data_IF_161614120664
#
_entry.id   IF_161614120664
#
_cell.length_a   1.000
_cell.length_b   1.000
_cell.length_c   1.000
_cell.angle_alpha   90.00
_cell.angle_beta   90.00
_cell.angle_gamma   90.00
#
_symmetry.space_group_name_H-M   'P 1'
#
loop_
_entity.id
_entity.type
_entity.pdbx_description
1 polymer ?
#
# COMPACT_ATOMS: atom_id res chain seq x y z
N UNK A 1 10.42 -15.82 -6.81
CA UNK A 1 10.04 -14.59 -7.09
C UNK A 1 9.70 -13.76 -5.85
N UNK A 2 10.82 -13.11 -5.63
CA UNK A 2 11.10 -12.34 -5.02
C UNK A 2 9.80 -10.79 -4.64
N UNK A 3 9.05 -11.28 -3.93
CA UNK A 3 8.10 -10.77 -3.50
C UNK A 3 8.48 -9.31 -3.30
N UNK A 4 8.84 -8.03 -4.28
CA UNK A 4 8.91 -6.75 -4.51
C UNK A 4 7.42 -6.31 -3.55
N UNK A 5 7.36 -5.95 -2.35
CA UNK A 5 6.87 -4.98 -1.97
C UNK A 5 6.59 -3.37 -2.49
N UNK A 6 5.57 -2.54 -2.68
CA UNK A 6 6.05 -1.45 -3.33
C UNK A 6 6.81 -0.94 -2.65
N UNK A 7 7.68 0.45 -3.07
CA UNK A 7 8.85 0.69 -2.28
C UNK A 7 7.80 1.94 -1.92
N UNK A 8 8.19 2.32 -0.58
CA UNK A 8 7.59 3.38 -0.19
C UNK A 8 7.97 5.06 -0.37
N UNK A 9 6.68 5.43 -0.85
CA UNK A 9 6.68 7.26 -1.16
C UNK A 9 6.39 8.05 0.04
N UNK A 10 7.64 8.94 0.13
CA UNK A 10 7.55 9.33 1.47
C UNK A 10 7.22 11.10 1.06
N UNK A 11 6.39 11.80 1.68
CA UNK A 11 5.95 12.76 2.07
C UNK A 11 6.23 13.82 2.28
N UNK A 12 7.09 13.82 3.54
CA UNK A 12 7.86 14.36 4.31
C UNK A 12 9.13 13.96 4.43
N UNK A 13 9.69 15.29 5.35
CA UNK A 13 11.40 14.88 5.97
C UNK A 13 11.06 15.90 7.19
N UNK A 14 12.11 15.26 8.09
CA UNK A 14 12.14 16.03 9.55
C UNK A 14 12.93 17.60 9.21
N UNK A 15 12.95 18.25 10.25
CA UNK A 15 13.93 18.87 10.38
C UNK A 15 13.61 19.74 11.91
N UNK A 16 15.29 19.21 12.56
CA UNK A 16 15.63 19.45 13.92
C UNK A 16 16.23 21.07 14.20
N UNK A 17 15.46 21.76 15.51
CA UNK A 17 15.22 23.26 15.77
C UNK A 17 16.24 22.65 17.03
N UNK A 18 17.46 23.33 17.60
CA UNK A 18 18.12 23.14 18.82
C UNK A 18 17.93 24.26 19.72
N UNK A 19 17.95 23.99 21.00
CA UNK A 19 17.64 25.05 21.81
C UNK A 19 19.02 26.28 22.02
N UNK A 20 19.97 25.73 21.93
CA UNK A 20 21.17 26.94 21.80
C UNK A 20 21.35 28.07 20.69
N UNK A 21 20.38 28.00 20.23
CA UNK A 21 20.00 29.04 18.86
C UNK A 21 19.10 28.26 17.68
N UNK A 22 18.69 29.48 17.10
CA UNK A 22 17.69 28.84 15.49
C UNK A 22 18.32 28.39 14.44
N UNK A 23 19.14 27.18 15.06
CA UNK A 23 19.87 26.25 14.10
C UNK A 23 18.89 24.83 13.78
N UNK A 24 18.52 25.78 12.25
CA UNK A 24 17.59 24.10 12.01
C UNK A 24 18.55 23.30 11.38
N UNK A 25 18.55 21.66 11.50
CA UNK A 25 19.22 20.58 11.13
C UNK A 25 18.08 19.98 10.69
N UNK A 26 17.89 19.67 9.00
CA UNK A 26 16.75 19.19 8.58
C UNK A 26 17.85 17.54 7.86
N UNK A 27 16.66 16.46 7.67
CA UNK A 27 17.28 15.53 7.12
C UNK A 27 17.53 15.09 6.45
N UNK A 28 17.66 16.31 5.04
CA UNK A 28 18.54 15.92 3.74
C UNK A 28 18.92 17.27 4.10
N UNK A 29 20.02 17.53 3.38
CA UNK A 29 21.14 18.67 3.38
C UNK A 29 20.25 19.15 2.02
N UNK A 30 19.29 20.57 1.86
CA UNK A 30 19.13 21.54 0.80
C UNK A 30 20.16 21.45 -0.45
N UNK A 31 21.14 20.92 -0.71
CA UNK A 31 22.29 21.10 -1.13
C UNK A 31 22.28 20.40 -2.20
N UNK A 32 23.42 19.37 -1.43
CA UNK A 32 23.51 18.10 -1.62
C UNK A 32 22.84 16.92 -2.01
N UNK A 33 21.13 17.02 -1.23
CA UNK A 33 20.70 15.96 -0.59
C UNK A 33 20.91 14.90 0.08
N UNK A 34 22.33 15.16 0.96
CA UNK A 34 22.69 13.92 1.85
C UNK A 34 21.63 14.06 3.21
N UNK A 35 21.66 12.59 3.26
CA UNK A 35 20.93 12.39 4.33
C UNK A 35 22.08 12.65 5.56
N UNK A 36 21.33 12.99 6.79
CA UNK A 36 22.04 13.20 7.83
C UNK A 36 20.72 12.39 9.09
N UNK A 37 20.94 11.37 9.89
CA UNK A 37 19.93 10.58 10.48
C UNK A 37 20.17 11.10 12.19
N UNK A 38 18.64 10.85 12.38
CA UNK A 38 18.54 11.35 13.66
C UNK A 38 18.87 11.04 14.91
N UNK A 39 20.10 9.57 14.83
CA UNK A 39 20.65 9.95 15.77
C UNK A 39 22.00 10.47 15.55
N UNK A 40 22.46 10.89 15.07
CA UNK A 40 23.47 11.34 14.12
C UNK A 40 23.51 13.04 15.06
N UNK A 41 22.50 13.80 15.39
CA UNK A 41 22.22 14.89 15.92
C UNK A 41 22.36 15.24 17.33
N UNK A 42 22.54 16.09 17.95
CA UNK A 42 22.13 16.76 19.46
C UNK A 42 21.05 16.57 19.97
N UNK A 43 20.09 15.21 19.77
CA UNK A 43 18.63 15.04 20.03
C UNK A 43 18.45 15.90 21.73
N UNK A 44 19.02 15.23 22.44
CA UNK A 44 18.82 15.99 23.87
C UNK A 44 18.58 17.31 23.67
N UNK A 45 19.31 17.99 22.74
CA UNK A 45 19.38 19.47 22.67
C UNK A 45 17.98 20.04 21.45
N UNK A 46 17.02 18.93 21.41
CA UNK A 46 16.26 19.72 20.40
C UNK A 46 15.33 20.55 20.89
N UNK A 47 15.20 21.44 20.65
CA UNK A 47 13.84 22.39 21.17
C UNK A 47 12.63 22.25 20.52
N UNK A 48 12.85 21.63 18.94
CA UNK A 48 11.61 21.44 18.51
C UNK A 48 11.79 20.07 16.90
N UNK A 49 10.94 19.50 16.45
CA UNK A 49 11.25 18.86 15.10
C UNK A 49 9.80 19.65 14.47
N UNK A 50 10.25 19.45 13.42
CA UNK A 50 9.10 19.38 11.67
C UNK A 50 9.15 18.46 11.11
N UNK A 51 7.96 17.83 10.55
CA UNK A 51 8.12 17.20 9.46
C UNK A 51 7.60 18.32 8.20
N UNK A 52 8.11 18.43 7.54
CA UNK A 52 8.52 19.45 6.65
C UNK A 52 7.74 18.48 5.19
N UNK A 53 6.77 19.08 4.40
CA UNK A 53 6.71 18.45 2.86
C UNK A 53 8.01 18.60 2.09
N UNK A 54 8.12 17.33 0.96
CA UNK A 54 9.38 17.44 0.14
C UNK A 54 8.77 18.76 -0.77
N UNK A 55 9.19 19.64 -1.26
CA UNK A 55 9.45 19.88 -2.23
C UNK A 55 9.94 19.59 -3.96
N UNK A 56 10.27 20.22 -5.06
CA UNK A 56 10.54 19.76 -6.27
C UNK A 56 11.85 19.46 -6.65
N UNK A 57 12.52 20.32 -5.71
CA UNK A 57 14.30 20.62 -5.87
C UNK A 57 15.02 19.61 -5.27
N UNK A 58 14.25 19.54 -3.97
CA UNK A 58 14.56 18.78 -2.82
C UNK A 58 14.35 16.63 -3.44
N UNK A 59 12.91 16.92 -3.83
CA UNK A 59 12.76 14.87 -4.08
C UNK A 59 13.34 14.91 -5.24
N UNK A 60 13.88 15.41 -6.24
CA UNK A 60 15.25 15.44 -7.17
C UNK A 60 16.52 14.75 -6.96
N UNK A 61 16.64 15.63 -5.77
CA UNK A 61 18.28 15.26 -4.99
C UNK A 61 18.04 14.19 -4.48
N UNK A 62 17.70 13.81 -3.20
CA UNK A 62 17.23 12.63 -2.33
C UNK A 62 16.91 11.17 -3.80
N UNK A 63 16.25 11.63 -4.99
CA UNK A 63 16.11 10.32 -5.60
C UNK A 63 17.45 10.73 -6.86
N UNK A 64 17.88 11.35 -6.64
CA UNK A 64 19.56 10.60 -7.48
C UNK A 64 20.40 10.59 -6.35
N UNK A 65 20.38 10.71 -4.70
CA UNK A 65 21.33 10.29 -4.09
C UNK A 65 21.26 8.71 -3.71
N UNK A 66 19.79 8.55 -3.26
CA UNK A 66 19.57 7.27 -2.33
C UNK A 66 18.58 6.10 -3.30
N UNK A 67 17.61 6.64 -4.34
CA UNK A 67 16.68 6.21 -5.32
C UNK A 67 15.53 6.07 -4.43
N UNK A 68 15.41 7.17 -3.34
CA UNK A 68 14.58 6.81 -2.57
C UNK A 68 13.17 7.86 -3.49
N UNK A 69 11.99 7.35 -3.49
CA UNK A 69 10.87 7.87 -4.10
C UNK A 69 10.27 8.70 -3.33
N UNK A 70 10.69 10.33 -2.75
CA UNK A 70 10.13 11.09 -2.63
C UNK A 70 9.07 11.98 -3.66
N UNK A 71 7.90 12.36 -2.46
CA UNK A 71 6.67 13.26 -3.79
C UNK A 71 6.59 14.45 -2.90
N UNK A 72 6.71 15.43 -4.00
CA UNK A 72 6.64 16.92 -3.52
C UNK A 72 5.30 16.91 -3.12
N UNK A 73 4.85 17.95 -2.23
CA UNK A 73 3.33 18.21 -1.99
C UNK A 73 3.21 19.34 -1.81
N UNK A 74 2.37 19.95 -1.11
CA UNK A 74 1.68 21.21 -0.34
C UNK A 74 1.11 20.69 0.96
N UNK A 75 1.30 19.88 1.73
CA UNK A 75 0.94 19.56 3.01
C UNK A 75 1.60 20.68 3.94
N UNK A 76 0.60 20.18 5.18
CA UNK A 76 0.91 20.84 6.25
C UNK A 76 1.71 20.91 6.98
N UNK A 77 2.82 21.69 7.56
CA UNK A 77 4.15 21.12 8.41
C UNK A 77 2.93 21.05 9.17
N UNK A 78 3.81 19.56 10.35
CA UNK A 78 3.63 18.68 11.15
C UNK A 78 4.98 19.46 12.48
N UNK A 79 4.88 20.04 13.30
CA UNK A 79 5.42 20.34 14.34
C UNK A 79 5.07 19.67 15.76
N UNK A 80 6.05 19.72 16.43
CA UNK A 80 5.91 18.98 18.32
C UNK A 80 7.15 20.13 18.74
N UNK A 81 7.09 20.58 19.81
CA UNK A 81 7.74 21.06 20.81
C UNK A 81 8.00 20.35 21.59
N UNK A 82 9.59 20.19 22.23
CA UNK A 82 9.93 19.46 23.14
C UNK A 82 9.49 19.62 24.80
N UNK A 83 9.64 19.79 25.50
CA UNK A 83 9.69 19.63 26.99
C UNK A 83 11.45 19.71 26.86
N UNK A 84 12.10 21.03 28.22
CA UNK A 84 13.51 20.61 28.42
C UNK A 84 13.83 19.15 29.68
N UNK A 85 14.70 18.71 29.06
CA UNK A 85 14.79 17.05 29.62
C UNK A 85 14.02 15.79 29.03
N UNK A 86 13.12 16.30 28.38
CA UNK A 86 12.71 15.18 27.23
C UNK A 86 13.26 14.39 26.32
N UNK A 87 13.14 12.96 26.09
CA UNK A 87 13.75 12.00 25.30
C UNK A 87 13.02 12.59 23.71
N UNK A 88 13.50 13.32 23.20
CA UNK A 88 12.72 13.67 21.34
C UNK A 88 12.84 12.10 20.45
N UNK A 89 11.51 11.69 19.89
CA UNK A 89 11.36 10.99 19.03
C UNK A 89 10.76 11.38 17.39
N UNK A 90 12.05 11.14 16.78
CA UNK A 90 11.29 11.10 14.94
C UNK A 90 11.37 9.87 14.45
N UNK A 91 10.23 9.00 13.98
CA UNK A 91 11.13 7.97 13.02
C UNK A 91 9.87 7.86 11.83
N UNK A 92 9.43 7.12 11.14
CA UNK A 92 8.25 6.46 10.03
C UNK A 92 8.14 4.92 11.06
N UNK A 93 6.67 4.43 10.65
CA UNK A 93 6.54 3.45 10.06
C UNK A 93 5.54 3.15 9.39
N UNK A 94 5.46 1.90 9.27
CA UNK A 94 5.23 1.58 7.83
C UNK A 94 3.98 0.84 7.67
N UNK A 95 2.93 0.72 7.31
CA UNK A 95 1.72 -0.64 6.84
C UNK A 95 1.41 -1.33 5.48
N UNK A 96 1.87 -2.61 5.37
CA UNK A 96 1.56 -3.86 4.54
C UNK A 96 0.48 -4.08 4.41
N UNK A 97 -0.92 -3.51 3.64
CA UNK A 97 -1.80 -4.52 3.49
C UNK A 97 -2.05 -5.64 2.18
N UNK A 98 -2.17 -6.65 1.88
CA UNK A 98 -2.29 -7.21 0.59
C UNK A 98 -3.31 -7.99 0.74
N UNK A 99 -4.11 -7.85 -0.32
CA UNK A 99 -5.65 -8.08 -0.81
C UNK A 99 -5.94 -8.67 -1.72
N UNK A 100 -6.97 -10.16 -1.94
CA UNK A 100 -7.21 -10.61 -3.21
C UNK A 100 -8.45 -9.28 -4.01
N UNK A 101 -8.04 -9.42 -5.13
CA UNK A 101 -9.48 -8.88 -6.13
C UNK A 101 -9.13 -9.63 -7.44
N UNK A 102 -10.27 -9.46 -8.21
CA UNK A 102 -10.37 -9.85 -9.60
C UNK A 102 -10.76 -9.38 -10.73
N UNK A 103 -9.71 -9.58 -11.27
CA UNK A 103 -9.50 -8.82 -13.19
C UNK A 103 -10.52 -8.85 -13.84
N UNK A 104 -11.35 -8.30 -14.32
CA UNK A 104 -12.52 -8.42 -15.66
C UNK A 104 -11.42 -9.28 -16.95
N UNK A 105 -11.13 -9.86 -17.43
CA UNK A 105 -10.45 -10.25 -18.71
C UNK A 105 -11.07 -9.26 -19.94
N UNK A 106 -12.37 -9.58 -19.63
CA UNK A 106 -13.18 -8.55 -20.67
C UNK A 106 -13.56 -6.98 -20.81
N UNK A 107 -13.40 -6.54 -20.10
CA UNK A 107 -13.43 -5.02 -19.55
C UNK A 107 -12.51 -4.36 -18.96
N UNK A 108 -11.87 -5.34 -18.28
CA UNK A 108 -10.56 -4.32 -16.96
C UNK A 108 -10.87 -3.97 -16.12
N UNK A 109 -12.57 -4.12 -15.58
CA UNK A 109 -12.89 -3.67 -14.25
C UNK A 109 -12.17 -4.20 -12.87
N UNK A 110 -11.83 -3.72 -11.90
CA UNK A 110 -11.37 -4.58 -10.54
C UNK A 110 -12.34 -4.23 -9.84
N UNK A 111 -12.54 -6.05 -9.50
CA UNK A 111 -13.30 -6.09 -8.77
C UNK A 111 -13.11 -6.87 -6.84
N UNK A 112 -13.62 -6.11 -5.94
CA UNK A 112 -13.47 -6.56 -5.06
C UNK A 112 -14.61 -7.26 -4.23
N UNK A 113 -14.17 -8.86 -3.88
CA UNK A 113 -15.59 -9.97 -3.99
C UNK A 113 -14.98 -10.22 -2.39
N UNK A 114 -16.27 -10.08 -1.45
CA UNK A 114 -16.19 -10.41 -0.40
C UNK A 114 -16.94 -11.94 -0.29
N UNK A 115 -16.75 -12.66 -0.95
CA UNK A 115 -16.79 -14.20 -0.91
C UNK A 115 -18.68 -14.47 -0.97
N UNK A 116 -19.32 -13.64 -1.13
CA UNK A 116 -20.72 -13.44 -1.16
C UNK A 116 -21.40 -13.52 -2.23
N UNK A 117 -22.86 -14.53 -2.42
CA UNK A 117 -23.07 -14.15 -4.25
C UNK A 117 -22.90 -14.67 -4.86
N UNK A 118 -22.74 -14.31 -6.29
CA UNK A 118 -22.13 -14.53 -7.62
C UNK A 118 -21.20 -13.82 -7.59
N UNK A 119 -20.14 -14.21 -8.20
CA UNK A 119 -19.24 -13.33 -8.63
C UNK A 119 -19.30 -13.11 -10.03
N UNK A 120 -19.24 -11.85 -10.10
CA UNK A 120 -19.75 -11.64 -11.58
C UNK A 120 -19.23 -9.85 -11.85
N UNK A 121 -18.81 -9.65 -13.49
CA UNK A 121 -18.46 -8.34 -13.15
C UNK A 121 -19.83 -7.23 -13.11
N UNK A 122 -19.47 -5.80 -12.31
CA UNK A 122 -20.48 -5.16 -12.00
C UNK A 122 -20.90 -4.34 -13.64
N UNK A 123 -19.71 -4.33 -14.20
CA UNK A 123 -18.96 -3.58 -15.31
C UNK A 123 -20.07 -3.63 -16.67
N UNK A 124 -19.57 -5.42 -16.83
CA UNK A 124 -19.63 -6.13 -18.61
C UNK A 124 -20.52 -7.44 -18.29
N UNK A 125 -21.06 -7.82 -16.71
CA UNK A 125 -21.81 -9.28 -16.50
C UNK A 125 -21.03 -10.08 -16.80
N UNK A 126 -19.35 -9.72 -16.91
CA UNK A 126 -18.49 -11.36 -17.20
C UNK A 126 -18.81 -12.26 -16.04
N UNK A 127 -18.73 -13.59 -16.46
CA UNK A 127 -18.69 -14.56 -15.12
C UNK A 127 -17.69 -15.38 -15.41
N UNK A 128 -17.31 -16.54 -14.37
CA UNK A 128 -16.05 -17.44 -15.32
C UNK A 128 -17.18 -18.79 -15.16
N UNK A 129 -17.15 -19.52 -16.33
CA UNK A 129 -18.46 -19.96 -16.71
C UNK A 129 -18.07 -21.55 -16.88
N UNK A 130 -18.65 -22.55 -17.01
CA UNK A 130 -17.95 -23.77 -17.29
C UNK A 130 -18.70 -24.05 -18.97
N UNK A 131 -17.87 -24.81 -19.44
CA UNK A 131 -18.19 -24.92 -21.05
C UNK A 131 -18.39 -26.42 -21.15
N UNK A 132 -19.53 -27.28 -21.60
CA UNK A 132 -18.93 -28.19 -22.10
C UNK A 132 -18.75 -28.07 -24.01
N UNK A 133 -17.99 -28.50 -24.67
CA UNK A 133 -17.27 -28.48 -25.99
C UNK A 133 -18.26 -29.49 -26.57
N UNK A 134 -18.99 -30.70 -25.90
CA UNK A 134 -19.68 -32.03 -26.64
C UNK A 134 -21.36 -31.44 -26.62
N UNK A 135 -21.75 -30.51 -25.52
CA UNK A 135 -23.10 -30.11 -25.23
C UNK A 135 -23.17 -28.70 -26.19
N UNK A 136 -22.14 -28.24 -26.35
CA UNK A 136 -22.05 -26.50 -26.90
C UNK A 136 -22.70 -25.88 -26.25
N UNK A 137 -22.69 -25.76 -25.25
CA UNK A 137 -23.67 -25.02 -23.71
C UNK A 137 -22.64 -24.33 -22.59
N UNK A 138 -22.78 -23.35 -22.15
CA UNK A 138 -22.57 -23.55 -20.50
C UNK A 138 -23.32 -24.14 -20.07
N UNK A 139 -22.72 -24.60 -18.71
CA UNK A 139 -23.14 -25.44 -18.04
C UNK A 139 -23.20 -24.43 -16.11
N UNK A 140 -23.92 -24.37 -15.42
CA UNK A 140 -24.35 -23.18 -14.48
C UNK A 140 -24.01 -24.36 -13.54
N UNK A 141 -24.49 -26.07 -13.06
CA UNK A 141 -24.61 -26.86 -12.40
C UNK A 141 -23.72 -27.86 -12.60
N UNK A 142 -21.93 -27.97 -12.52
CA UNK A 142 -21.35 -28.90 -13.11
C UNK A 142 -21.06 -29.72 -11.36
N UNK A 143 -20.76 -30.98 -12.31
CA UNK A 143 -20.08 -31.91 -11.51
C UNK A 143 -19.17 -32.19 -10.83
N UNK A 144 -18.74 -31.96 -9.61
CA UNK A 144 -17.50 -30.80 -9.15
C UNK A 144 -16.55 -32.83 -8.36
N UNK A 145 -15.68 -33.01 -9.13
CA UNK A 145 -14.76 -34.25 -8.50
C UNK A 145 -14.33 -33.49 -7.05
N UNK A 146 -13.67 -34.78 -6.33
CA UNK A 146 -12.82 -34.55 -5.60
C UNK A 146 -11.62 -34.18 -5.51
N UNK A 147 -11.05 -34.43 -7.00
CA UNK A 147 -9.75 -34.11 -7.43
C UNK A 147 -9.74 -32.87 -8.09
N UNK A 148 -10.83 -31.96 -8.50
CA UNK A 148 -10.81 -30.65 -8.56
C UNK A 148 -11.35 -30.63 -9.76
N UNK A 149 -11.51 -31.67 -11.00
CA UNK A 149 -12.47 -31.99 -12.38
C UNK A 149 -13.82 -31.18 -11.92
N UNK A 150 -14.43 -30.73 -12.98
CA UNK A 150 -15.62 -30.23 -13.53
C UNK A 150 -16.39 -31.40 -14.66
N UNK A 151 -17.32 -31.89 -14.34
CA UNK A 151 -18.25 -32.79 -15.54
C UNK A 151 -19.11 -32.38 -15.98
N UNK A 152 -19.66 -32.63 -16.91
CA UNK A 152 -21.13 -32.21 -17.46
C UNK A 152 -22.06 -33.54 -16.92
N UNK A 153 -22.92 -32.83 -16.46
CA UNK A 153 -24.41 -33.79 -15.79
C UNK A 153 -25.19 -34.20 -16.96
N UNK A 154 -24.84 -33.29 -18.29
CA UNK A 154 -26.24 -33.68 -19.44
C UNK A 154 -25.34 -35.10 -19.46
N UNK A 155 -23.99 -35.06 -20.16
CA UNK A 155 -23.11 -36.35 -20.60
C UNK A 155 -23.15 -37.61 -19.52
N UNK A 156 -23.22 -36.89 -18.52
CA UNK A 156 -23.12 -38.26 -17.68
C UNK A 156 -24.64 -39.04 -17.68
N UNK A 157 -25.64 -37.83 -17.78
CA UNK A 157 -27.08 -38.89 -17.87
C UNK A 157 -26.98 -39.57 -18.91
N UNK A 158 -26.02 -39.33 -20.11
CA UNK A 158 -26.32 -40.29 -21.54
C UNK A 158 -25.43 -41.63 -21.92
N UNK A 159 -24.48 -41.11 -20.02
CA UNK A 159 -23.72 -42.32 -19.81
C UNK A 159 -22.63 -42.47 -20.79
N UNK A 160 -22.35 -41.11 -21.13
CA UNK A 160 -20.66 -40.67 -21.77
C UNK A 160 -20.25 -39.47 -20.96
N UNK A 161 -19.74 -39.54 -19.98
CA UNK A 161 -19.02 -38.82 -19.37
C UNK A 161 -18.09 -37.90 -19.94
N UNK A 162 -18.26 -36.57 -20.23
CA UNK A 162 -17.61 -35.60 -20.40
C UNK A 162 -16.98 -34.22 -19.39
N UNK A 163 -15.53 -34.13 -19.43
CA UNK A 163 -15.36 -33.25 -19.02
C UNK A 163 -15.43 -31.30 -19.32
N UNK A 164 -15.80 -30.84 -18.62
CA UNK A 164 -16.04 -29.10 -18.10
C UNK A 164 -14.86 -28.31 -18.95
N UNK A 165 -14.97 -27.43 -19.34
CA UNK A 165 -13.59 -26.36 -19.57
C UNK A 165 -14.18 -24.68 -18.44
N UNK A 166 -13.22 -24.19 -18.11
CA UNK A 166 -13.63 -23.24 -17.24
C UNK A 166 -13.10 -22.45 -18.34
N UNK A 167 -14.06 -21.16 -18.44
CA UNK A 167 -13.77 -20.05 -19.17
C UNK A 167 -13.56 -19.25 -17.99
N UNK A 168 -12.41 -18.52 -17.45
CA UNK A 168 -12.09 -17.40 -17.18
C UNK A 168 -12.26 -15.90 -17.22
N UNK A 169 -13.00 -15.42 -17.10
CA UNK A 169 -13.42 -13.85 -17.56
C UNK A 169 -12.78 -13.15 -16.42
N UNK A 170 -13.19 -13.55 -15.08
CA UNK A 170 -12.97 -12.93 -14.11
C UNK A 170 -11.56 -13.84 -13.61
N UNK A 171 -10.19 -13.23 -13.34
CA UNK A 171 -8.94 -13.67 -13.12
C UNK A 171 -8.61 -12.85 -11.37
N UNK A 172 -8.26 -14.19 -10.63
CA UNK A 172 -8.19 -13.77 -9.45
C UNK A 172 -6.84 -13.06 -9.42
N UNK A 173 -6.15 -11.79 -8.99
CA UNK A 173 -5.20 -11.47 -8.61
C UNK A 173 -4.70 -10.79 -6.81
N UNK A 174 -3.79 -10.85 -7.12
CA UNK A 174 -3.09 -10.22 -5.63
C UNK A 174 -2.83 -8.69 -5.79
N UNK A 175 -2.91 -7.93 -4.62
CA UNK A 175 -2.76 -7.04 -4.59
C UNK A 175 -1.98 -6.18 -3.15
N UNK A 176 -1.06 -5.23 -3.30
CA UNK A 176 -0.23 -4.60 -2.07
C UNK A 176 -0.95 -3.34 -2.20
N UNK A 177 -0.86 -2.72 -0.78
CA UNK A 177 -0.79 -1.36 -0.60
C UNK A 177 0.26 -1.31 0.68
N UNK A 178 0.80 0.11 0.24
CA UNK A 178 2.20 0.44 1.65
C UNK A 178 1.74 1.94 1.67
N UNK A 179 1.13 2.21 3.28
CA UNK A 179 0.85 3.00 3.73
C UNK A 179 2.19 3.54 4.69
N UNK A 180 2.73 4.60 4.26
CA UNK A 180 3.65 5.18 5.36
C UNK A 180 3.13 6.08 5.84
N UNK A 181 3.78 6.08 7.22
CA UNK A 181 3.08 7.51 9.37
C UNK A 181 4.34 8.04 9.23
N UNK A 182 4.04 9.29 9.78
CA UNK A 182 5.13 9.83 10.24
C UNK A 182 4.99 10.05 11.76
N UNK A 183 6.09 9.77 12.75
CA UNK A 183 5.80 10.03 14.26
C UNK A 183 6.48 11.07 14.39
N UNK A 184 5.80 11.84 15.67
CA UNK A 184 6.76 12.90 16.14
C UNK A 184 6.38 13.07 17.77
N UNK A 185 7.40 12.93 18.35
CA UNK A 185 7.14 13.16 19.53
C UNK A 185 8.28 13.03 21.25
N UNK A 186 7.66 12.78 22.46
CA UNK A 186 8.94 12.39 23.61
C UNK A 186 8.39 11.55 24.31
N UNK A 187 9.28 11.05 25.08
CA UNK A 187 9.13 9.82 25.63
C UNK A 187 8.10 8.65 25.23
N UNK A 188 7.31 8.71 26.15
CA UNK A 188 5.83 7.50 25.38
C UNK A 188 4.92 8.59 24.83
N UNK A 189 5.01 9.84 24.76
CA UNK A 189 3.82 10.21 24.21
C UNK A 189 4.43 10.99 22.75
N UNK A 190 3.77 9.71 22.01
CA UNK A 190 4.34 9.59 20.26
C UNK A 190 2.62 10.07 19.28
N UNK A 191 3.00 10.98 18.65
CA UNK A 191 1.71 11.43 17.05
C UNK A 191 2.15 10.30 16.44
N UNK A 192 0.82 9.82 15.73
CA UNK A 192 0.74 9.29 14.33
C UNK A 192 0.20 9.70 13.80
N UNK A 193 0.85 10.18 12.55
CA UNK A 193 0.00 11.45 11.45
C UNK A 193 0.44 10.26 9.91
N UNK A 194 -0.65 10.42 9.04
CA UNK A 194 -0.69 9.93 7.43
C UNK A 194 0.42 11.07 6.75
N UNK A 195 0.09 10.44 5.33
CA UNK A 195 1.05 11.03 4.47
C UNK A 195 0.18 12.47 4.05
N UNK A 196 -0.64 12.35 4.49
CA UNK A 196 -0.96 14.15 4.39
C UNK A 196 -1.78 15.07 5.56
N UNK A 197 -0.48 14.27 6.19
CA UNK A 197 -0.60 15.22 7.73
C UNK A 197 -1.75 15.37 8.32
N UNK A 198 -2.54 14.47 8.52
CA UNK A 198 -4.11 13.89 9.21
C UNK A 198 -3.33 13.43 10.72
N UNK A 199 -3.67 13.64 11.58
CA UNK A 199 -3.17 12.72 13.08
C UNK A 199 -3.98 11.71 12.82
N UNK A 200 -3.64 10.99 12.81
CA UNK A 200 -4.15 8.82 13.15
C UNK A 200 -4.34 8.76 14.75
N UNK A 201 -5.53 8.94 15.05
CA UNK A 201 -6.02 8.44 16.47
C UNK A 201 -5.74 6.63 16.23
N UNK A 202 -4.51 6.29 17.43
CA UNK A 202 -4.61 4.97 17.39
C UNK A 202 -5.83 4.65 18.60
N UNK A 203 -6.81 3.80 18.28
CA UNK A 203 -7.93 3.63 19.08
C UNK A 203 -7.47 1.70 19.43
#
# INVERSE_FOLDING_TARGET
MHSHFPEPIYTYYWIAILRDGDIAIPQFDPVSGREIKWGDIPVRNVAKALWCPFDEDLSKKVHAMYGILALPTNNPIISCDFPEGSEPRVFRTHEITTYDFYRCKVCQEIIFWDGTGVLECPSCYARNEWFCKRCKKVIDDPILLSDGQARCPICEKTGDPYGLIRNISLQLDVGVSHEVFYCIGFDEEIKRYDDRGNLIQLK
#
